data_IF_364232799126
#
_entry.id   IF_364232799126
#
_cell.length_a   1.000
_cell.length_b   1.000
_cell.length_c   1.000
_cell.angle_alpha   90.00
_cell.angle_beta   90.00
_cell.angle_gamma   90.00
#
_symmetry.space_group_name_H-M   'P 1'
#
loop_
_entity.id
_entity.type
_entity.pdbx_description
1 polymer ?
#
# COMPACT_ATOMS: atom_id res chain seq x y z
N UNK A 1 -20.13 -9.61 -3.30
CA UNK A 1 -19.59 -8.50 -2.64
C UNK A 1 -17.81 -8.65 -2.61
N UNK A 2 -17.03 -7.42 -2.56
CA UNK A 2 -15.92 -7.45 -3.22
C UNK A 2 -15.28 -7.68 -1.89
N UNK A 3 -14.29 -9.26 -1.55
CA UNK A 3 -13.68 -9.15 -0.09
C UNK A 3 -12.55 -9.63 -0.31
N UNK A 4 -11.93 -8.13 0.05
CA UNK A 4 -10.29 -8.42 -0.41
C UNK A 4 -9.70 -8.64 1.16
N UNK A 5 -8.09 -9.08 0.92
CA UNK A 5 -7.63 -9.44 2.38
C UNK A 5 -7.00 -8.04 3.20
N UNK A 6 -7.37 -8.04 3.84
CA UNK A 6 -6.49 -6.60 4.62
C UNK A 6 -4.75 -6.57 3.85
N UNK A 7 -4.96 -5.14 4.03
CA UNK A 7 -3.40 -4.40 3.73
C UNK A 7 -3.03 -5.11 4.57
N UNK A 8 -1.54 -5.47 3.60
CA UNK A 8 -0.16 -5.74 4.16
C UNK A 8 0.44 -4.94 4.57
N UNK A 9 1.60 -5.07 5.77
CA UNK A 9 2.74 -3.73 6.61
C UNK A 9 3.06 -3.16 4.83
N UNK A 10 3.01 -1.91 5.64
CA UNK A 10 3.85 -0.89 4.67
C UNK A 10 5.01 -1.13 4.72
N UNK A 11 5.54 -0.84 2.98
CA UNK A 11 7.09 -1.17 3.05
C UNK A 11 8.08 -0.37 3.51
N UNK A 12 9.38 -0.04 3.62
CA UNK A 12 9.96 0.77 4.10
C UNK A 12 9.94 1.90 3.40
N UNK A 13 10.05 2.62 3.83
CA UNK A 13 10.17 3.90 3.14
C UNK A 13 11.29 4.38 2.28
N UNK A 14 10.98 4.51 0.82
CA UNK A 14 12.29 4.76 -0.28
C UNK A 14 12.92 5.80 0.00
N UNK A 15 13.10 6.60 1.10
CA UNK A 15 13.82 7.11 1.62
C UNK A 15 14.28 6.87 3.46
N UNK A 16 15.40 7.42 3.51
CA UNK A 16 15.99 7.03 4.82
C UNK A 16 15.99 8.44 5.59
N UNK A 17 15.97 9.44 5.12
CA UNK A 17 15.41 10.54 5.82
C UNK A 17 14.58 11.64 4.90
N UNK A 18 13.90 12.85 5.33
CA UNK A 18 13.17 13.64 4.77
C UNK A 18 11.90 13.12 4.12
N UNK A 19 11.56 13.42 3.13
CA UNK A 19 9.83 13.09 2.39
C UNK A 19 10.41 12.05 1.93
N UNK A 20 9.76 11.06 1.87
CA UNK A 20 9.59 9.76 0.73
C UNK A 20 8.45 9.29 1.02
N UNK A 21 8.27 7.93 0.18
CA UNK A 21 6.86 7.61 -0.24
C UNK A 21 7.19 5.98 -0.08
N UNK A 22 6.15 5.18 0.80
CA UNK A 22 6.19 3.51 1.09
C UNK A 22 4.77 3.37 0.40
N UNK A 23 4.97 1.92 0.19
CA UNK A 23 3.54 1.43 -0.64
C UNK A 23 3.77 -0.16 0.45
N UNK A 24 2.21 -0.44 0.30
CA UNK A 24 1.58 -1.31 0.62
C UNK A 24 0.53 -1.86 -0.69
N UNK A 25 0.97 -3.30 -0.40
CA UNK A 25 0.13 -4.54 -0.87
C UNK A 25 -1.01 -4.71 -0.44
N UNK A 26 -2.50 -5.47 -1.16
CA UNK A 26 -3.29 -6.35 -0.78
C UNK A 26 -3.72 -7.26 -1.87
N UNK A 27 -4.01 -8.41 -1.45
CA UNK A 27 -5.04 -9.54 -2.35
C UNK A 27 -5.98 -9.79 -2.13
N UNK A 28 -6.79 -9.48 -3.33
CA UNK A 28 -8.62 -9.98 -3.48
C UNK A 28 -9.06 -11.67 -3.37
N UNK A 29 -9.52 -11.60 -1.78
CA UNK A 29 -9.52 -13.21 -1.40
C UNK A 29 -10.99 -13.30 -2.43
N UNK A 30 -11.49 -13.13 -3.24
CA UNK A 30 -12.71 -13.71 -3.63
C UNK A 30 -12.77 -13.40 -6.00
N UNK A 31 -13.70 -12.98 -6.77
CA UNK A 31 -13.39 -13.66 -7.98
C UNK A 31 -13.33 -12.15 -8.65
N UNK A 32 -11.88 -11.45 -9.13
CA UNK A 32 -11.33 -10.51 -9.43
C UNK A 32 -12.06 -9.32 -11.13
N UNK A 33 -13.62 -10.33 -11.46
CA UNK A 33 -14.49 -9.84 -12.18
C UNK A 33 -15.11 -8.70 -11.63
N UNK A 34 -15.05 -8.38 -10.42
CA UNK A 34 -16.58 -7.56 -9.67
C UNK A 34 -15.61 -6.62 -9.42
N UNK A 35 -14.49 -6.30 -9.09
CA UNK A 35 -13.35 -5.41 -8.11
C UNK A 35 -12.45 -4.64 -9.01
N UNK A 36 -12.85 -3.36 -9.62
CA UNK A 36 -11.61 -2.38 -10.01
C UNK A 36 -10.75 -1.95 -9.13
N UNK A 37 -10.50 -2.69 -8.14
CA UNK A 37 -10.00 -2.17 -7.43
C UNK A 37 -8.06 -2.12 -7.02
N UNK A 38 -8.06 -1.30 -6.72
CA UNK A 38 -6.53 -1.16 -6.18
C UNK A 38 -5.26 -2.19 -5.19
N UNK A 39 -4.80 -2.82 -6.08
CA UNK A 39 -4.04 -3.82 -4.52
C UNK A 39 -2.78 -3.64 -4.16
N UNK A 40 -2.58 -2.34 -4.69
CA UNK A 40 -1.66 -1.20 -4.36
C UNK A 40 -1.86 0.22 -3.66
N UNK A 41 -1.22 0.17 -2.72
CA UNK A 41 -1.68 1.73 -2.64
C UNK A 41 0.26 2.69 -1.91
N UNK A 42 0.15 3.72 -2.45
CA UNK A 42 1.28 4.70 -1.82
C UNK A 42 0.79 5.48 -1.06
N UNK A 43 1.78 5.91 -0.18
CA UNK A 43 1.28 7.04 0.61
C UNK A 43 3.04 7.82 1.10
N UNK A 44 2.40 8.89 1.68
CA UNK A 44 4.05 9.83 1.82
C UNK A 44 4.42 9.33 3.15
N UNK A 45 5.50 8.67 3.44
CA UNK A 45 5.96 8.86 4.54
C UNK A 45 7.13 10.42 5.07
N UNK A 46 7.16 10.48 6.05
CA UNK A 46 7.45 11.98 6.39
C UNK A 46 9.07 10.94 7.63
N UNK A 47 10.45 10.95 7.44
CA UNK A 47 10.82 10.24 8.36
C UNK A 47 11.99 12.00 8.84
N UNK A 48 12.73 11.68 9.92
CA UNK A 48 13.56 12.79 10.38
C UNK A 48 14.56 13.27 9.18
N UNK A 49 14.74 14.77 9.49
CA UNK A 49 15.24 15.51 8.63
C UNK A 49 16.49 14.87 7.92
N UNK A 50 16.86 15.20 6.90
CA UNK A 50 18.36 15.06 6.18
C UNK A 50 18.53 16.81 6.44
#
# INVERSE_FOLDING_TARGET
PCVLSPWSAWSECSVTCGLGIRTRQRMLKSDPAECPEELEQSEKCMLPEC
#
